data_IF_946129303283
#
_entry.id   IF_946129303283
#
_cell.length_a   1.000
_cell.length_b   1.000
_cell.length_c   1.000
_cell.angle_alpha   90.00
_cell.angle_beta   90.00
_cell.angle_gamma   90.00
#
_symmetry.space_group_name_H-M   'P 1'
#
loop_
_entity.id
_entity.type
_entity.pdbx_description
1 polymer ?
#
# COMPACT_ATOMS: atom_id res chain seq x y z
N UNK A 1 4.58 6.13 5.64
CA UNK A 1 3.79 5.21 5.67
C UNK A 1 4.18 4.13 6.95
N UNK A 2 5.16 3.91 7.67
CA UNK A 2 5.21 3.24 8.79
C UNK A 2 4.45 4.27 10.12
N UNK A 3 4.85 5.11 10.63
CA UNK A 3 4.42 5.45 11.21
C UNK A 3 2.80 5.84 11.10
N UNK A 4 1.96 5.89 10.11
CA UNK A 4 0.38 6.04 9.47
C UNK A 4 -0.13 4.54 10.46
N UNK A 5 0.78 3.09 10.28
CA UNK A 5 0.13 2.12 10.46
C UNK A 5 0.45 2.12 11.69
N UNK A 6 1.63 1.92 12.45
CA UNK A 6 1.60 2.22 14.13
C UNK A 6 0.51 3.13 14.58
N UNK A 7 0.39 4.21 14.23
CA UNK A 7 -1.03 4.95 14.77
C UNK A 7 -2.56 4.13 14.70
N UNK A 8 -2.50 3.57 13.35
CA UNK A 8 -3.93 3.19 12.89
C UNK A 8 -4.37 1.51 14.14
N UNK A 9 -3.12 0.95 14.41
CA UNK A 9 -2.83 -0.35 15.41
C UNK A 9 -3.28 0.09 16.41
N UNK A 10 -2.43 0.81 17.17
CA UNK A 10 -2.62 1.65 18.51
C UNK A 10 -3.81 2.10 18.75
N UNK A 11 -4.29 2.89 17.85
CA UNK A 11 -6.16 3.57 17.72
C UNK A 11 -7.03 2.46 17.77
N UNK A 12 -6.71 1.31 17.20
CA UNK A 12 -7.62 -0.21 17.42
C UNK A 12 -7.05 -1.25 18.62
N UNK A 13 -6.73 -0.51 19.53
CA UNK A 13 -5.91 -1.18 20.68
C UNK A 13 -5.13 -2.51 20.78
N UNK A 14 -4.73 -2.60 19.59
CA UNK A 14 -3.44 -3.78 19.40
C UNK A 14 -1.82 -2.96 20.26
N UNK A 15 -1.88 -3.41 21.43
CA UNK A 15 -0.86 -3.04 22.04
C UNK A 15 0.42 -4.17 21.67
N UNK A 16 1.32 -3.81 20.78
CA UNK A 16 2.88 -4.23 20.38
C UNK A 16 4.43 -3.61 20.59
N UNK A 17 4.84 -4.22 21.14
CA UNK A 17 5.98 -3.34 21.52
C UNK A 17 6.55 -2.70 19.94
N UNK A 18 7.19 -1.43 20.14
CA UNK A 18 7.41 -0.75 19.27
C UNK A 18 8.62 -1.43 18.87
N UNK A 19 9.59 -1.96 18.58
CA UNK A 19 10.49 -2.54 18.22
C UNK A 19 9.62 -4.14 17.34
N UNK A 20 8.82 -4.47 17.75
CA UNK A 20 8.28 -5.92 17.24
C UNK A 20 7.44 -5.12 15.32
N UNK A 21 6.30 -4.05 15.92
CA UNK A 21 5.92 -3.33 15.11
C UNK A 21 6.92 -3.04 13.91
N UNK A 22 8.13 -2.37 14.56
CA UNK A 22 8.56 -1.62 13.19
C UNK A 22 9.68 -2.68 12.19
N UNK A 23 9.55 -4.20 12.99
CA UNK A 23 10.16 -4.59 12.48
C UNK A 23 9.08 -5.75 11.06
N UNK A 24 7.72 -5.57 12.17
CA UNK A 24 6.67 -6.49 10.82
C UNK A 24 6.33 -5.21 10.42
N UNK A 25 6.43 -3.86 9.75
CA UNK A 25 6.21 -2.69 8.94
C UNK A 25 7.46 -3.56 8.07
N UNK A 26 8.47 -3.13 8.66
CA UNK A 26 9.65 -3.09 7.40
C UNK A 26 9.86 -4.77 6.89
N UNK A 27 9.29 -5.58 7.67
CA UNK A 27 8.82 -6.98 7.06
C UNK A 27 7.81 -6.85 5.95
N UNK A 28 7.23 -6.19 5.74
CA UNK A 28 5.95 -6.05 5.07
C UNK A 28 6.50 -5.25 4.07
N UNK A 29 7.01 -4.28 4.38
CA UNK A 29 7.56 -3.50 3.13
C UNK A 29 8.59 -4.27 2.59
N UNK A 30 9.09 -5.05 2.77
CA UNK A 30 9.92 -5.67 2.47
C UNK A 30 9.03 -6.84 1.00
N UNK A 31 8.41 -7.84 1.88
CA UNK A 31 7.66 -8.63 1.34
C UNK A 31 6.70 -8.34 0.33
N UNK A 32 6.06 -7.00 -0.17
CA UNK A 32 5.30 -6.07 -0.90
C UNK A 32 6.50 -5.43 -1.75
N UNK A 33 7.86 -5.73 -1.64
CA UNK A 33 8.83 -5.13 -2.36
C UNK A 33 9.30 -6.18 -3.51
N UNK A 34 8.75 -7.29 -2.96
CA UNK A 34 9.63 -8.80 -3.65
C UNK A 34 8.38 -9.12 -4.61
N UNK A 35 7.37 -9.20 -4.04
CA UNK A 35 5.92 -9.43 -4.73
C UNK A 35 5.25 -8.59 -5.38
N UNK A 36 5.18 -8.79 -6.83
CA UNK A 36 4.55 -8.52 -7.66
C UNK A 36 2.75 -8.39 -7.37
N UNK A 37 2.36 -8.33 -6.32
CA UNK A 37 0.96 -8.13 -6.27
C UNK A 37 0.24 -6.51 -5.57
N UNK A 38 0.97 -5.86 -6.10
CA UNK A 38 0.42 -4.81 -6.29
C UNK A 38 -0.49 -4.44 -4.77
N UNK A 39 0.82 -5.01 -3.92
CA UNK A 39 0.41 -4.74 -2.51
C UNK A 39 -0.25 -6.15 -1.33
N UNK A 40 -0.95 -6.28 -2.48
CA UNK A 40 -1.75 -7.63 -1.62
C UNK A 40 -1.02 -8.56 -1.04
N UNK A 41 0.42 -8.81 -1.15
CA UNK A 41 1.42 -9.64 -0.36
C UNK A 41 1.39 -9.42 1.14
N UNK A 42 1.17 -7.99 1.44
CA UNK A 42 1.68 -7.24 2.69
C UNK A 42 0.16 -7.73 3.50
N UNK A 43 -0.68 -7.78 2.72
CA UNK A 43 -2.17 -7.94 3.49
C UNK A 43 -2.38 -9.41 3.63
N UNK A 44 -2.06 -10.35 2.68
CA UNK A 44 -1.71 -11.82 3.39
C UNK A 44 -0.68 -12.00 4.31
N UNK A 45 -0.17 -11.12 4.73
CA UNK A 45 0.52 -11.28 6.18
C UNK A 45 0.01 -10.92 6.87
N UNK A 46 -0.37 -9.93 6.67
CA UNK A 46 -1.04 -9.21 7.81
C UNK A 46 -2.95 -9.81 8.42
N UNK A 47 -3.24 -10.90 7.46
CA UNK A 47 -4.27 -11.93 7.24
C UNK A 47 -3.81 -12.89 7.95
N UNK A 48 -2.41 -13.63 7.85
CA UNK A 48 -1.75 -14.68 8.15
C UNK A 48 -1.04 -14.08 9.76
N UNK A 49 -0.80 -12.76 10.12
CA UNK A 49 -0.61 -12.51 11.48
C UNK A 49 -1.79 -12.41 12.72
N UNK A 50 -3.21 -12.23 11.78
CA UNK A 50 -4.05 -11.99 12.06
C UNK A 50 -5.00 -13.31 12.72
N UNK A 51 -5.06 -14.28 11.94
CA UNK A 51 -5.25 -15.50 11.49
C UNK A 51 -4.09 -16.40 12.98
N UNK A 52 -3.38 -16.06 13.18
CA UNK A 52 -2.14 -16.48 14.04
C UNK A 52 -2.28 -16.31 15.31
N UNK A 53 -2.90 -15.30 15.40
CA UNK A 53 -3.04 -13.87 16.53
C UNK A 53 -4.56 -14.01 16.94
N UNK A 54 -5.58 -14.85 16.39
CA UNK A 54 -7.08 -14.80 16.88
C UNK A 54 -7.62 -13.29 16.45
N UNK A 55 -6.94 -12.30 16.26
CA UNK A 55 -7.52 -11.03 15.63
C UNK A 55 -8.23 -10.93 14.35
N UNK A 56 -9.08 -10.33 14.20
CA UNK A 56 -10.37 -10.41 13.32
C UNK A 56 -9.74 -9.61 11.47
N UNK A 57 -9.93 -11.25 10.80
CA UNK A 57 -8.95 -10.78 9.03
C UNK A 57 -9.72 -9.89 8.52
N UNK A 58 -11.34 -9.13 9.05
CA UNK A 58 -12.07 -8.26 8.06
C UNK A 58 -11.73 -6.92 8.86
N UNK A 59 -11.34 -6.90 10.21
CA UNK A 59 -11.06 -5.33 10.77
C UNK A 59 -9.24 -5.14 10.18
N UNK A 60 -8.71 -6.29 10.11
CA UNK A 60 -6.86 -5.89 9.78
C UNK A 60 -7.15 -5.45 8.18
N UNK A 61 -8.17 -6.15 7.13
CA UNK A 61 -8.13 -5.80 6.07
C UNK A 61 -8.90 -4.23 5.75
N UNK A 62 -9.84 -3.84 6.27
CA UNK A 62 -10.77 -2.71 6.53
C UNK A 62 -9.62 -1.30 7.36
N UNK A 63 -8.89 -2.01 8.03
CA UNK A 63 -7.96 -0.75 8.69
C UNK A 63 -6.52 -0.52 7.69
N UNK A 64 -5.82 -1.84 6.69
CA UNK A 64 -5.20 -1.86 5.62
C UNK A 64 -5.76 -0.75 4.31
N UNK A 65 -7.11 -0.96 4.04
CA UNK A 65 -8.12 -0.19 3.21
C UNK A 65 -8.13 1.48 3.97
N UNK A 66 -8.24 1.72 4.95
CA UNK A 66 -8.52 2.93 5.53
C UNK A 66 -7.39 3.67 5.56
N UNK A 67 -5.78 3.21 5.75
CA UNK A 67 -4.67 3.89 5.58
C UNK A 67 -4.75 4.36 4.23
N UNK A 68 -5.00 2.85 3.54
CA UNK A 68 -4.15 3.42 1.93
C UNK A 68 -5.29 4.84 0.98
N UNK A 69 -6.64 4.77 1.69
CA UNK A 69 -7.26 5.48 1.31
C UNK A 69 -6.93 6.81 1.61
N UNK A 70 -6.95 6.71 2.76
CA UNK A 70 -6.10 8.28 3.98
C UNK A 70 -4.79 8.76 3.55
N UNK A 71 -4.06 7.87 2.95
CA UNK A 71 -2.05 8.27 2.20
C UNK A 71 -2.90 8.70 1.18
N UNK A 72 -3.93 8.11 -0.07
CA UNK A 72 -4.13 8.71 -1.25
C UNK A 72 -4.80 10.47 -0.74
N UNK A 73 -5.97 10.35 -0.49
CA UNK A 73 -6.40 11.65 0.22
C UNK A 73 -5.78 12.46 0.75
N UNK A 74 -4.65 12.45 1.48
CA UNK A 74 -3.58 13.50 2.01
C UNK A 74 -2.69 13.80 0.68
N UNK A 75 -1.85 12.81 -0.27
CA UNK A 75 -1.79 12.95 -1.05
C UNK A 75 -2.15 13.81 -2.19
N UNK A 76 -3.73 13.99 -2.36
CA UNK A 76 -4.21 14.89 -3.27
C UNK A 76 -4.29 15.79 -2.70
N UNK A 77 -4.66 16.35 -1.26
CA UNK A 77 -4.28 17.42 -0.72
C UNK A 77 -3.06 17.93 -1.34
N UNK A 78 -2.20 17.45 -0.49
CA UNK A 78 -0.91 17.94 -0.76
C UNK A 78 -0.66 18.47 -1.95
N UNK A 79 -0.99 17.56 -3.33
CA UNK A 79 -1.04 17.56 -5.06
C UNK A 79 -1.56 18.90 -5.14
N UNK A 80 -3.08 18.89 -4.32
CA UNK A 80 -3.75 20.51 -4.59
C UNK A 80 -3.32 21.62 -4.33
N UNK A 81 -2.79 21.38 -2.72
CA UNK A 81 -1.37 23.04 -2.19
C UNK A 81 -0.47 23.02 -3.28
N UNK A 82 0.54 22.16 -3.97
CA UNK A 82 1.66 21.89 -4.55
C UNK A 82 1.39 22.76 -6.14
N UNK A 83 -0.07 22.35 -6.80
CA UNK A 83 -0.45 22.95 -8.20
C UNK A 83 -1.08 24.46 -7.93
N UNK A 84 -1.89 24.69 -6.73
CA UNK A 84 -2.20 26.24 -6.65
C UNK A 84 -0.63 27.55 -6.25
N UNK A 85 0.25 26.20 -5.86
CA UNK A 85 1.57 27.09 -5.55
C UNK A 85 2.01 27.49 -6.78
N UNK A 86 1.90 26.23 -7.93
CA UNK A 86 2.94 26.60 -9.33
C UNK A 86 1.99 27.37 -9.92
N UNK A 87 0.77 27.38 -10.06
CA UNK A 87 -0.37 28.23 -10.47
C UNK A 87 -0.20 29.59 -10.58
N UNK A 88 -0.16 29.81 -9.07
CA UNK A 88 0.45 31.19 -8.73
C UNK A 88 1.69 31.72 -9.04
N UNK A 89 2.69 31.15 -9.07
CA UNK A 89 3.87 31.25 -9.68
C UNK A 89 4.56 31.18 -11.22
N UNK A 90 3.42 30.56 -12.03
CA UNK A 90 2.96 30.72 -13.54
C UNK A 90 4.22 29.55 -13.77
N UNK A 91 4.12 28.64 -13.04
CA UNK A 91 5.33 27.74 -13.29
C UNK A 91 4.78 26.42 -13.79
N UNK A 92 3.48 26.30 -13.98
CA UNK A 92 2.68 25.20 -13.70
C UNK A 92 2.97 24.21 -15.76
N UNK A 93 3.72 23.37 -15.41
CA UNK A 93 3.75 22.42 -16.60
C UNK A 93 2.76 21.70 -16.52
N UNK A 94 2.47 21.60 -18.33
CA UNK A 94 1.76 19.98 -18.66
C UNK A 94 1.65 18.83 -18.02
N UNK A 95 2.87 18.35 -17.51
CA UNK A 95 2.76 17.17 -16.66
C UNK A 95 2.30 17.12 -15.43
N UNK A 96 2.68 18.01 -15.19
CA UNK A 96 2.09 18.81 -13.16
C UNK A 96 0.79 18.17 -13.75
N UNK A 97 -0.22 19.17 -14.17
CA UNK A 97 -1.06 18.72 -14.55
C UNK A 97 -1.94 17.45 -14.88
N UNK A 98 -1.21 16.59 -16.02
CA UNK A 98 -1.42 15.17 -16.04
C UNK A 98 -1.32 14.15 -14.62
N UNK A 99 0.03 14.15 -14.23
CA UNK A 99 0.20 14.04 -12.68
C UNK A 99 -1.34 13.73 -11.97
N UNK A 100 -1.67 15.36 -11.84
CA UNK A 100 -2.61 15.75 -11.34
C UNK A 100 -4.09 15.04 -11.05
N UNK A 101 -4.44 15.20 -12.92
CA UNK A 101 -5.57 14.66 -12.73
C UNK A 101 -5.43 12.74 -13.01
N UNK A 102 -4.32 12.31 -13.18
CA UNK A 102 -4.52 10.69 -12.89
C UNK A 102 -4.61 10.32 -11.61
N UNK A 103 -4.17 11.19 -10.57
CA UNK A 103 -4.27 11.26 -9.02
C UNK A 103 -5.39 11.15 -8.65
N UNK A 104 -5.90 12.38 -8.89
CA UNK A 104 -7.35 12.82 -8.57
C UNK A 104 -8.67 11.67 -8.70
N UNK A 105 -8.26 11.09 -10.36
CA UNK A 105 -9.13 10.46 -10.84
C UNK A 105 -8.99 8.64 -10.32
N UNK A 106 -7.27 8.67 -9.74
CA UNK A 106 -7.59 7.49 -9.21
C UNK A 106 -7.82 7.57 -7.64
N UNK A 107 -7.36 8.53 -7.26
CA UNK A 107 -7.94 8.38 -5.64
C UNK A 107 -9.73 8.41 -5.56
N UNK A 108 -10.35 9.51 -6.29
CA UNK A 108 -11.51 9.77 -6.71
C UNK A 108 -12.35 8.62 -7.21
N UNK A 109 -11.98 7.34 -7.84
CA UNK A 109 -12.42 5.96 -8.18
C UNK A 109 -12.64 5.33 -6.96
N UNK A 110 -11.29 5.88 -5.41
CA UNK A 110 -11.42 4.56 -4.29
C UNK A 110 -12.55 4.83 -3.91
N UNK A 111 -12.75 6.03 -3.55
CA UNK A 111 -13.64 7.07 -2.71
C UNK A 111 -15.23 6.44 -3.12
N UNK A 112 -15.33 6.79 -4.64
CA UNK A 112 -16.61 6.77 -5.42
C UNK A 112 -16.61 4.36 -5.08
N UNK A 113 -15.85 4.26 -4.98
CA UNK A 113 -16.14 2.27 -4.70
C UNK A 113 -16.41 2.24 -3.28
N UNK A 114 -15.67 2.69 -2.38
CA UNK A 114 -16.10 2.88 -1.16
C UNK A 114 -18.01 3.69 -0.63
N UNK A 115 -18.21 4.85 -1.63
CA UNK A 115 -19.17 5.41 -1.35
C UNK A 115 -20.92 4.49 -2.07
N UNK A 116 -20.01 3.62 -3.45
CA UNK A 116 -21.08 2.88 -4.11
C UNK A 116 -21.50 1.40 -3.16
N UNK A 117 -20.51 0.92 -2.01
CA UNK A 117 -20.03 0.16 -1.08
C UNK A 117 -21.57 0.28 -0.31
N UNK A 118 -21.25 1.51 0.25
CA UNK A 118 -22.02 1.92 1.25
C UNK A 118 -23.58 1.72 0.73
N UNK A 119 -23.89 2.93 -0.52
CA UNK A 119 -25.30 3.63 -0.73
C UNK A 119 -25.59 2.31 -1.61
N UNK A 120 -25.02 1.51 -2.46
CA UNK A 120 -25.60 0.75 -3.43
C UNK A 120 -24.92 -0.77 -3.91
N UNK A 121 -24.95 -1.75 -2.79
CA UNK A 121 -24.11 -2.67 -2.76
C UNK A 121 -24.80 -4.06 -3.99
N UNK A 122 -25.86 -3.57 -4.30
CA UNK A 122 -26.47 -4.41 -5.52
C UNK A 122 -26.33 -3.79 -6.77
N UNK A 123 -26.02 -2.68 -6.89
CA UNK A 123 -25.44 -2.28 -8.26
C UNK A 123 -23.80 -2.06 -8.32
N UNK A 124 -23.00 -2.07 -7.12
CA UNK A 124 -21.58 -2.74 -7.19
C UNK A 124 -21.47 -4.22 -7.62
N UNK A 125 -22.52 -5.40 -7.23
CA UNK A 125 -22.54 -6.66 -7.65
C UNK A 125 -22.72 -6.95 -9.10
N UNK A 126 -23.69 -5.96 -9.16
CA UNK A 126 -23.94 -6.23 -10.75
C UNK A 126 -22.82 -5.61 -11.78
N UNK A 127 -22.05 -4.64 -11.51
CA UNK A 127 -21.13 -4.10 -12.26
C UNK A 127 -19.64 -5.58 -12.11
N UNK A 128 -19.94 -6.07 -10.90
CA UNK A 128 -18.61 -6.81 -10.61
C UNK A 128 -18.92 -8.19 -11.21
N UNK A 129 -20.05 -8.48 -11.42
CA UNK A 129 -20.66 -9.62 -12.33
C UNK A 129 -20.57 -9.70 -13.60
N UNK A 130 -20.64 -7.97 -14.05
CA UNK A 130 -20.50 -7.71 -15.92
C UNK A 130 -19.35 -8.05 -16.03
N UNK A 131 -17.90 -7.75 -15.23
CA UNK A 131 -16.77 -7.61 -15.24
C UNK A 131 -16.29 -9.31 -15.11
N UNK A 132 -16.75 -10.08 -14.14
CA UNK A 132 -16.21 -11.46 -14.13
C UNK A 132 -16.89 -12.08 -15.25
N UNK A 133 -17.80 -11.67 -16.11
CA UNK A 133 -18.17 -12.59 -17.48
C UNK A 133 -17.79 -11.96 -18.51
N UNK A 134 -16.99 -10.98 -18.52
CA UNK A 134 -16.04 -10.66 -20.03
C UNK A 134 -14.61 -11.29 -19.44
N UNK A 135 -14.22 -11.37 -17.60
CA UNK A 135 -12.69 -11.89 -17.77
C UNK A 135 -12.95 -13.04 -17.64
N UNK A 136 -13.84 -14.05 -17.63
CA UNK A 136 -14.13 -15.23 -17.80
C UNK A 136 -14.61 -15.45 -19.01
N UNK A 137 -15.35 -14.85 -20.34
CA UNK A 137 -15.03 -14.66 -21.77
C UNK A 137 -13.84 -14.64 -22.22
N UNK A 138 -13.04 -13.56 -21.82
CA UNK A 138 -11.66 -13.41 -22.05
C UNK A 138 -11.10 -14.90 -22.22
N UNK A 139 -10.88 -15.24 -20.58
CA UNK A 139 -10.00 -16.61 -20.26
C UNK A 139 -10.76 -17.79 -21.02
N UNK A 140 -11.80 -17.91 -21.34
CA UNK A 140 -11.95 -19.04 -22.45
C UNK A 140 -11.28 -19.24 -23.95
N UNK A 141 -10.80 -17.90 -24.35
CA UNK A 141 -10.16 -17.92 -25.25
C UNK A 141 -8.66 -18.36 -25.02
N UNK A 142 -8.44 -18.03 -23.64
CA UNK A 142 -6.99 -18.39 -23.56
C UNK A 142 -7.37 -20.60 -22.75
N UNK A 143 -8.18 -20.86 -23.03
CA UNK A 143 -8.93 -22.47 -21.95
C UNK A 143 -8.80 -22.77 -20.47
N UNK A 144 -8.96 -21.51 -20.07
CA UNK A 144 -9.26 -21.27 -18.81
C UNK A 144 -10.70 -20.85 -18.68
N UNK A 145 -11.99 -21.40 -19.19
CA UNK A 145 -13.13 -20.88 -18.35
C UNK A 145 -13.33 -20.42 -17.21
N UNK A 146 -12.49 -20.91 -15.77
CA UNK A 146 -12.95 -20.70 -14.22
C UNK A 146 -12.14 -19.47 -13.95
N UNK A 147 -11.11 -18.75 -14.40
CA UNK A 147 -10.41 -17.71 -14.01
C UNK A 147 -10.86 -17.27 -12.60
N UNK A 148 -12.23 -17.00 -12.55
CA UNK A 148 -13.02 -16.03 -11.45
C UNK A 148 -14.01 -16.47 -10.98
N UNK A 149 -14.16 -17.45 -9.74
CA UNK A 149 -15.01 -17.99 -8.94
C UNK A 149 -16.52 -17.50 -9.61
N UNK A 150 -17.90 -18.36 -9.28
CA UNK A 150 -19.01 -17.81 -9.70
C UNK A 150 -19.44 -16.44 -8.88
N UNK A 151 -18.89 -16.71 -7.07
CA UNK A 151 -19.31 -16.30 -5.94
C UNK A 151 -18.26 -15.04 -6.00
N UNK A 152 -17.55 -14.96 -6.69
CA UNK A 152 -16.66 -13.60 -6.79
C UNK A 152 -17.15 -12.47 -6.66
N UNK A 153 -18.49 -12.14 -7.36
CA UNK A 153 -18.70 -10.67 -7.49
C UNK A 153 -19.37 -10.73 -6.26
N UNK A 154 -19.91 -11.15 -5.47
CA UNK A 154 -20.73 -11.61 -4.34
C UNK A 154 -19.95 -11.36 -3.58
N UNK A 155 -18.89 -11.62 -2.95
CA UNK A 155 -17.84 -11.94 -1.91
C UNK A 155 -17.44 -10.79 -2.08
N UNK A 156 -16.34 -10.28 -3.18
CA UNK A 156 -15.96 -8.55 -3.32
C UNK A 156 -17.34 -7.19 -3.35
N UNK A 157 -18.19 -7.82 -3.27
CA UNK A 157 -19.38 -6.76 -3.48
C UNK A 157 -19.29 -6.52 -1.97
N UNK A 158 -20.01 -8.01 -0.74
CA UNK A 158 -20.00 -8.02 0.41
C UNK A 158 -19.02 -7.10 0.58
N UNK A 159 -17.78 -7.91 0.85
CA UNK A 159 -15.92 -7.34 1.26
C UNK A 159 -16.55 -5.81 1.33
N UNK A 160 -16.32 -5.18 0.07
CA UNK A 160 -16.43 -3.85 -0.43
C UNK A 160 -17.34 -3.32 0.96
N UNK A 161 -18.80 -3.57 0.72
CA UNK A 161 -20.18 -2.82 1.29
C UNK A 161 -19.98 -2.87 2.79
N UNK A 162 -18.79 -4.13 3.53
CA UNK A 162 -19.11 -4.00 4.88
C UNK A 162 -17.54 -3.28 5.31
N UNK A 163 -16.52 -3.09 4.18
CA UNK A 163 -15.35 -2.44 4.66
C UNK A 163 -16.06 -1.21 4.99
N UNK A 164 -16.96 -0.72 3.67
CA UNK A 164 -17.55 0.86 3.95
C UNK A 164 -17.90 1.03 4.86
N UNK A 165 -19.41 -0.11 5.31
CA UNK A 165 -19.97 0.61 6.56
C UNK A 165 -19.24 0.67 7.92
N UNK A 166 -18.19 0.25 8.19
CA UNK A 166 -17.15 -0.02 9.01
C UNK A 166 -16.47 1.10 8.72
N UNK A 167 -15.94 1.80 8.03
CA UNK A 167 -15.01 2.96 7.87
C UNK A 167 -15.68 4.39 8.11
N UNK A 168 -17.40 4.19 7.84
CA UNK A 168 -18.28 5.41 7.69
C UNK A 168 -18.80 5.38 9.01
N UNK A 169 -18.41 4.18 10.12
CA UNK A 169 -18.77 4.36 11.06
C UNK A 169 -17.68 5.07 11.80
N UNK A 170 -16.56 5.35 11.89
CA UNK A 170 -15.56 6.28 12.48
C UNK A 170 -14.43 7.24 11.83
N UNK A 171 -15.67 8.22 11.38
CA UNK A 171 -14.97 9.54 10.75
C UNK A 171 -13.86 10.52 11.09
N UNK A 172 -13.86 10.28 12.41
CA UNK A 172 -12.73 10.53 13.11
C UNK A 172 -11.43 9.99 13.10
N UNK A 173 -11.44 8.91 12.84
CA UNK A 173 -10.04 8.10 12.88
C UNK A 173 -9.82 8.30 11.36
N UNK A 174 -10.28 8.26 10.36
CA UNK A 174 -10.51 8.43 8.88
C UNK A 174 -9.28 10.05 8.65
N UNK A 175 -10.27 11.22 9.65
CA UNK A 175 -9.51 12.43 9.78
C UNK A 175 -7.95 12.35 10.41
N UNK A 176 -8.17 11.68 11.21
CA UNK A 176 -6.52 11.37 12.25
C UNK A 176 -5.75 10.88 10.79
N UNK A 177 -6.18 9.65 10.27
CA UNK A 177 -5.45 9.14 9.49
C UNK A 177 -4.89 9.94 8.42
N UNK A 178 -5.89 10.56 7.33
CA UNK A 178 -5.28 11.65 6.54
C UNK A 178 -4.23 12.64 7.49
N UNK A 179 -4.20 13.21 8.43
CA UNK A 179 -3.66 14.31 8.91
C UNK A 179 -2.45 13.62 9.45
N UNK A 180 -2.19 12.48 9.51
CA UNK A 180 -0.66 11.77 9.72
C UNK A 180 -0.54 11.88 8.69
N UNK A 181 -1.29 11.10 8.00
CA UNK A 181 -0.67 10.95 6.00
C UNK A 181 0.12 12.14 5.29
N UNK A 182 -0.78 13.64 5.77
CA UNK A 182 -0.44 14.92 5.24
C UNK A 182 0.43 15.17 5.70
N UNK A 183 1.18 14.73 7.01
CA UNK A 183 2.57 15.30 7.81
C UNK A 183 3.66 14.33 7.22
N UNK A 184 3.31 13.44 7.04
CA UNK A 184 4.19 12.56 6.29
C UNK A 184 4.45 12.54 4.64
N UNK A 185 3.84 13.34 3.83
CA UNK A 185 4.00 13.94 2.92
C UNK A 185 4.64 14.99 2.43
N UNK A 186 4.59 16.03 3.61
CA UNK A 186 4.79 17.43 3.86
C UNK A 186 6.75 16.63 4.55
N UNK A 187 7.01 15.61 5.03
CA UNK A 187 8.00 15.27 5.59
C UNK A 187 8.98 14.93 4.46
N UNK A 188 8.75 14.16 3.86
CA UNK A 188 9.20 13.67 2.97
C UNK A 188 9.49 14.96 1.58
N UNK A 189 8.57 16.20 1.49
CA UNK A 189 8.94 16.95 0.68
C UNK A 189 10.19 17.77 1.01
N UNK A 190 10.37 17.99 2.62
CA UNK A 190 10.97 18.66 3.29
C UNK A 190 12.09 17.63 3.11
N UNK A 191 12.62 16.21 3.32
CA UNK A 191 13.89 15.91 2.60
C UNK A 191 14.12 15.53 1.64
N UNK A 192 12.92 15.72 0.70
CA UNK A 192 13.66 15.73 -0.72
C UNK A 192 14.28 17.57 -1.43
N UNK A 193 13.63 18.23 -0.35
CA UNK A 193 14.26 19.55 -0.60
C UNK A 193 15.34 19.98 0.28
N UNK A 194 15.72 19.20 1.48
CA UNK A 194 17.30 19.15 2.18
C UNK A 194 18.15 18.27 1.11
N UNK A 195 17.87 17.16 0.40
CA UNK A 195 18.71 16.70 -0.34
C UNK A 195 19.09 17.93 -1.81
N UNK A 196 18.17 18.76 -2.28
CA UNK A 196 18.37 19.55 -3.40
C UNK A 196 19.60 20.66 -2.48
N UNK A 197 19.30 20.80 -1.48
CA UNK A 197 19.96 22.25 -0.63
C UNK A 197 21.67 21.23 -0.44
N UNK A 198 21.71 19.79 -0.18
CA UNK A 198 22.75 19.30 0.69
C UNK A 198 24.02 18.88 -1.04
N UNK A 199 23.27 19.00 -1.93
CA UNK A 199 24.06 18.86 -3.31
C UNK A 199 24.15 20.40 -3.90
N UNK A 200 23.76 21.23 -3.35
CA UNK A 200 23.68 22.87 -3.88
C UNK A 200 23.37 22.88 -4.96
N UNK A 201 21.83 22.38 -5.41
CA UNK A 201 20.84 22.06 -6.90
C UNK A 201 20.39 23.30 -6.53
N UNK A 202 19.38 23.79 -7.51
CA UNK A 202 18.63 24.57 -7.97
C UNK A 202 17.26 24.51 -7.28
N UNK A 203 16.84 25.53 -6.06
CA UNK A 203 15.15 25.02 -5.61
C UNK A 203 14.50 25.39 -5.55
N UNK A 204 14.19 25.30 -6.88
CA UNK A 204 12.50 26.11 -7.57
C UNK A 204 11.56 25.39 -7.13
N UNK A 205 10.27 26.11 -6.75
CA UNK A 205 9.19 24.91 -6.63
C UNK A 205 8.70 23.94 -7.39
N UNK A 206 8.88 24.39 -8.50
CA UNK A 206 8.61 23.08 -9.64
C UNK A 206 8.92 22.04 -9.70
N UNK A 207 10.72 22.01 -9.14
CA UNK A 207 11.42 20.71 -8.92
C UNK A 207 11.22 20.20 -7.80
N UNK A 208 10.72 20.74 -6.86
CA UNK A 208 10.57 20.14 -5.38
C UNK A 208 9.00 19.29 -5.76
N UNK A 209 7.96 20.01 -5.86
CA UNK A 209 6.93 19.72 -6.33
C UNK A 209 6.36 18.58 -6.95
N UNK A 210 7.21 18.49 -8.35
CA UNK A 210 7.06 18.55 -9.17
C UNK A 210 7.88 16.22 -9.43
N UNK A 211 8.78 17.07 -8.63
CA UNK A 211 9.70 15.52 -8.53
C UNK A 211 9.13 14.91 -7.40
N UNK A 212 8.67 15.16 -6.57
CA UNK A 212 7.89 14.37 -5.26
C UNK A 212 6.42 13.83 -6.26
N UNK A 213 5.64 14.54 -6.47
CA UNK A 213 4.70 13.96 -6.98
C UNK A 213 4.52 12.78 -8.56
N UNK A 214 5.61 13.35 -8.81
CA UNK A 214 5.82 12.03 -9.72
C UNK A 214 6.38 11.38 -9.72
N UNK A 215 7.72 11.36 -8.65
CA UNK A 215 7.88 9.65 -7.88
C UNK A 215 6.91 9.27 -7.16
N UNK A 216 5.69 9.88 -6.10
CA UNK A 216 4.37 9.26 -5.80
C UNK A 216 3.91 8.54 -6.68
N UNK A 217 3.79 9.05 -7.90
CA UNK A 217 2.75 8.71 -8.98
C UNK A 217 3.44 7.64 -9.52
N UNK A 218 4.32 7.29 -9.79
CA UNK A 218 4.89 6.52 -10.85
C UNK A 218 5.72 5.30 -9.74
N UNK A 219 5.49 5.47 -8.31
CA UNK A 219 5.47 4.60 -7.25
C UNK A 219 4.19 4.11 -7.57
N UNK A 220 2.90 4.54 -7.96
CA UNK A 220 1.06 4.19 -7.40
C UNK A 220 1.21 3.09 -8.77
N UNK A 221 1.19 3.87 -10.30
CA UNK A 221 0.69 3.31 -11.12
C UNK A 221 1.63 2.46 -11.82
N UNK A 222 2.95 2.29 -11.26
CA UNK A 222 4.03 1.14 -11.93
C UNK A 222 3.14 -0.01 -11.70
N UNK A 223 3.65 -0.98 -13.44
CA UNK A 223 3.92 -2.73 -12.67
C UNK A 223 4.43 -2.71 -12.08
N UNK A 224 5.70 -2.10 -11.69
CA UNK A 224 6.65 -2.38 -11.06
C UNK A 224 6.57 -2.55 -9.44
N UNK A 225 6.51 -3.52 -8.63
CA UNK A 225 6.81 -2.77 -6.94
C UNK A 225 7.10 -1.53 -6.61
N UNK A 226 6.82 -0.51 -5.86
CA UNK A 226 6.77 0.58 -5.65
C UNK A 226 7.37 1.15 -6.49
N UNK A 227 7.21 0.83 -6.95
CA UNK A 227 7.84 2.06 -8.95
C UNK A 227 9.29 1.43 -9.12
N UNK A 228 10.09 0.52 -8.65
CA UNK A 228 11.16 -0.04 -8.46
C UNK A 228 11.15 0.41 -10.25
N UNK A 229 12.65 0.64 -10.29
CA UNK A 229 13.27 1.00 -11.97
C UNK A 229 12.53 1.77 -12.66
N UNK A 230 11.64 2.25 -12.75
CA UNK A 230 10.55 3.27 -13.18
C UNK A 230 10.82 4.38 -12.71
N UNK A 231 10.35 4.69 -11.26
CA UNK A 231 11.02 5.67 -10.73
C UNK A 231 12.72 6.49 -11.46
N UNK A 232 13.35 5.53 -11.05
CA UNK A 232 14.73 5.55 -11.53
C UNK A 232 14.99 5.93 -12.48
N UNK A 233 14.64 5.70 -13.34
CA UNK A 233 14.49 5.87 -15.08
C UNK A 233 13.76 7.01 -15.32
N UNK A 234 12.43 7.16 -14.97
CA UNK A 234 11.94 8.47 -15.30
C UNK A 234 11.68 9.96 -14.60
N UNK A 235 11.50 9.37 -13.25
CA UNK A 235 12.04 10.71 -12.76
C UNK A 235 13.18 12.09 -12.87
N UNK A 236 14.36 11.18 -12.89
CA UNK A 236 15.37 11.95 -13.35
C UNK A 236 15.71 12.30 -15.18
N UNK A 237 14.51 11.75 -16.00
CA UNK A 237 14.35 12.52 -17.15
C UNK A 237 13.21 13.27 -17.25
N UNK A 238 12.51 13.20 -16.23
CA UNK A 238 11.65 14.57 -15.97
C UNK A 238 12.27 15.75 -15.64
N UNK A 239 12.95 15.60 -14.79
CA UNK A 239 13.69 16.57 -14.24
C UNK A 239 15.12 16.88 -14.98
N UNK A 240 15.34 16.35 -16.17
CA UNK A 240 16.02 16.13 -17.25
C UNK A 240 15.59 17.38 -18.13
N UNK A 241 14.12 17.43 -18.11
CA UNK A 241 13.68 18.48 -19.23
C UNK A 241 13.24 20.00 -18.40
N UNK A 242 13.29 19.45 -16.99
CA UNK A 242 13.02 20.95 -16.21
C UNK A 242 14.64 21.59 -16.25
N UNK A 243 15.43 21.29 -16.94
CA UNK A 243 16.61 21.88 -16.63
C UNK A 243 18.08 21.36 -15.41
N UNK A 244 17.31 20.27 -15.29
CA UNK A 244 18.92 19.56 -14.37
C UNK A 244 19.81 18.93 -15.15
N UNK A 245 21.05 18.90 -14.59
CA UNK A 245 21.92 17.83 -15.68
C UNK A 245 21.79 16.33 -15.50
N UNK A 246 21.76 15.62 -16.54
CA UNK A 246 21.47 14.03 -15.90
C UNK A 246 22.11 13.52 -14.96
N UNK A 247 23.34 14.00 -14.32
CA UNK A 247 23.82 13.12 -13.07
C UNK A 247 22.95 14.03 -11.90
N UNK A 248 22.79 15.34 -11.66
CA UNK A 248 21.84 15.59 -10.96
C UNK A 248 20.90 14.88 -10.22
N UNK A 249 20.37 15.18 -11.47
CA UNK A 249 18.43 14.52 -11.50
C UNK A 249 18.52 13.01 -11.06
N UNK A 250 19.39 12.17 -11.99
CA UNK A 250 20.04 10.60 -11.25
C UNK A 250 20.43 10.65 -9.73
N UNK A 251 20.95 11.59 -9.20
CA UNK A 251 21.57 11.56 -8.10
C UNK A 251 20.44 11.79 -6.99
N UNK A 252 19.64 12.89 -6.98
CA UNK A 252 18.47 13.31 -6.67
C UNK A 252 17.55 12.23 -6.52
N UNK A 253 17.31 11.80 -7.29
CA UNK A 253 16.57 10.56 -7.27
C UNK A 253 16.83 9.23 -6.40
N UNK A 254 17.78 8.64 -6.80
CA UNK A 254 18.53 7.30 -6.29
C UNK A 254 18.97 7.80 -5.00
N UNK A 255 19.26 9.14 -4.62
CA UNK A 255 19.35 9.95 -2.95
C UNK A 255 18.01 9.78 -2.00
N UNK A 256 17.17 10.45 -2.77
CA UNK A 256 15.30 10.44 -2.03
C UNK A 256 15.43 8.96 -1.97
N UNK A 257 15.19 8.00 -2.86
CA UNK A 257 14.73 6.57 -3.29
C UNK A 257 15.23 5.88 -2.33
N UNK A 258 16.73 6.38 -2.23
CA UNK A 258 17.90 5.20 -0.98
C UNK A 258 17.25 5.50 0.21
N UNK A 259 16.62 6.70 0.61
CA UNK A 259 15.90 6.98 1.91
C UNK A 259 14.58 6.88 1.92
N UNK A 260 13.50 6.68 1.32
CA UNK A 260 12.03 6.59 1.04
C UNK A 260 11.84 4.85 0.92
N UNK A 261 12.80 4.01 0.33
CA UNK A 261 12.63 2.84 0.00
C UNK A 261 13.69 1.70 0.12
N UNK A 262 14.89 2.21 -0.47
CA UNK A 262 16.06 1.06 -0.22
C UNK A 262 16.27 0.44 1.01
N UNK A 263 16.75 2.14 2.26
CA UNK A 263 17.00 1.66 3.30
C UNK A 263 15.90 1.05 4.29
N UNK A 264 14.86 1.41 4.09
CA UNK A 264 13.58 0.90 4.82
C UNK A 264 13.73 -0.87 4.40
N UNK A 265 13.74 -0.61 3.20
CA UNK A 265 14.02 -2.21 2.17
C UNK A 265 14.61 -3.31 3.10
N UNK A 266 16.35 -3.01 2.89
CA UNK A 266 17.22 -3.20 3.69
C UNK A 266 17.27 -3.69 4.88
N UNK A 267 16.57 -2.87 5.81
CA UNK A 267 16.23 -2.63 7.05
C UNK A 267 15.44 -4.22 7.26
N UNK A 268 14.43 -4.14 6.32
CA UNK A 268 13.11 -4.90 6.92
C UNK A 268 13.61 -6.43 6.43
N UNK A 269 14.43 -6.88 5.10
CA UNK A 269 15.07 -7.82 5.10
C UNK A 269 16.17 -8.34 6.13
N UNK A 270 17.13 -7.55 6.70
CA UNK A 270 18.15 -7.85 7.94
C UNK A 270 16.73 -8.33 9.20
N UNK A 271 16.20 -7.54 9.25
CA UNK A 271 15.18 -7.84 10.98
C UNK A 271 14.19 -9.03 10.53
N UNK A 272 13.92 -8.97 9.13
CA UNK A 272 13.64 -10.62 9.13
C UNK A 272 14.42 -11.61 9.11
N UNK A 273 15.08 -11.50 8.86
CA UNK A 273 16.28 -12.55 9.10
C UNK A 273 16.72 -13.07 10.57
N UNK A 274 16.92 -12.25 11.34
CA UNK A 274 16.97 -11.90 13.01
C UNK A 274 16.25 -12.24 13.43
N UNK A 275 15.40 -12.47 13.16
CA UNK A 275 13.61 -12.94 14.00
C UNK A 275 13.26 -13.96 13.63
N UNK A 276 13.52 -15.12 12.52
CA UNK A 276 13.55 -16.37 12.79
C UNK A 276 11.45 -16.58 12.55
N UNK A 277 10.72 -15.62 12.29
CA UNK A 277 9.54 -15.71 11.56
C UNK A 277 9.54 -16.60 10.58
N UNK A 278 10.22 -17.30 10.19
CA UNK A 278 10.39 -18.49 9.00
C UNK A 278 10.56 -19.83 9.64
N UNK A 279 10.75 -19.94 10.78
CA UNK A 279 11.53 -21.24 11.53
C UNK A 279 10.08 -22.44 11.89
N UNK A 280 9.28 -21.79 12.36
CA UNK A 280 7.64 -22.66 13.19
C UNK A 280 6.88 -23.28 11.76
N UNK A 281 7.17 -22.67 10.12
CA UNK A 281 6.66 -23.25 9.19
C UNK A 281 6.62 -24.72 8.70
N UNK A 282 8.12 -24.96 9.82
CA UNK A 282 8.49 -26.29 8.98
C UNK A 282 8.40 -27.58 9.91
N UNK A 283 7.83 -27.41 11.31
CA UNK A 283 7.86 -28.77 12.14
C UNK A 283 6.60 -28.18 13.25
N UNK A 284 5.24 -28.41 12.69
CA UNK A 284 4.66 -29.43 13.58
C UNK A 284 3.70 -30.35 12.96
N UNK A 285 4.27 -31.66 12.75
CA UNK A 285 3.16 -32.47 12.04
C UNK A 285 2.16 -32.97 12.73
N UNK A 286 0.76 -32.79 12.55
CA UNK A 286 -0.09 -33.42 13.68
C UNK A 286 -0.28 -34.97 13.49
N UNK A 287 0.64 -35.69 13.11
CA UNK A 287 0.13 -36.80 12.88
C UNK A 287 1.55 -37.81 13.73
N UNK A 288 1.83 -38.29 14.77
CA UNK A 288 2.58 -39.25 15.35
C UNK A 288 2.05 -39.21 17.05
N UNK A 289 0.99 -38.66 17.36
CA UNK A 289 0.78 -39.03 18.85
C UNK A 289 -0.42 -39.83 19.29
N UNK A 290 -1.44 -40.17 18.17
CA UNK A 290 -2.27 -41.12 18.04
C UNK A 290 -2.59 -42.08 18.15
N UNK A 291 -1.87 -42.68 18.46
CA UNK A 291 -1.11 -44.28 18.30
C UNK A 291 -0.23 -44.78 19.47
N UNK A 292 0.16 -43.91 20.63
CA UNK A 292 0.35 -45.16 21.70
C UNK A 292 -0.85 -44.82 22.80
N UNK A 293 -2.12 -45.54 22.24
CA UNK A 293 -3.17 -45.66 23.26
C UNK A 293 -3.15 -46.97 23.52
N UNK A 294 -2.98 -46.94 25.04
CA UNK A 294 -2.54 -48.24 25.58
C UNK A 294 -3.67 -49.30 25.50
N UNK A 295 -3.63 -50.80 25.41
CA UNK A 295 -4.95 -51.47 25.56
C UNK A 295 -4.19 -52.43 26.83
N UNK A 296 -4.45 -52.34 28.25
CA UNK A 296 -4.48 -53.58 28.82
C UNK A 296 -5.85 -53.86 29.66
N UNK A 297 -6.78 -54.71 28.77
CA UNK A 297 -7.77 -55.32 29.90
C UNK A 297 -7.23 -56.99 29.92
N UNK A 298 -7.19 -57.52 31.05
CA UNK A 298 -6.95 -58.37 31.45
C UNK A 298 -8.62 -58.71 31.89
N UNK A 299 -9.43 -59.75 31.54
CA UNK A 299 -10.35 -60.26 32.37
C UNK A 299 -10.31 -61.76 33.03
N UNK A 300 -10.71 -62.20 33.95
CA UNK A 300 -11.05 -62.93 35.68
C UNK A 300 -10.54 -64.63 35.51
N UNK A 301 -9.74 -64.59 36.12
CA UNK A 301 -9.37 -66.22 37.19
C UNK A 301 -8.54 -65.65 38.03
#
# INVERSE_FOLDING_TARGET
>A
HIFVFFVSMRLFGIHHRFRYLLALILGVNFINAMAPSGGMSGIALFIDDAKRNGKSVIKTAVSTLLATVSDFSAFCLFLLGGLIVLLRQNELQPYELVTGLIMFFYAGGMVLLLLLGLKAPGWLERQLRRLQQAINRVGRWFKRPHVLADNWAYIHAHEVAQSSHLMAAKPRLLLVTISIALIIHLLNLLSLYTIFLAFHLPTTASLIIAGYAMTILFTIISPTPNGMGVVEGLVPLIYGTMGLVPTDATLVTLVFRGITFWLPLLLGFVLLRRLHLFQETAVSNPSSNLLAGDPDPRPPV
#
